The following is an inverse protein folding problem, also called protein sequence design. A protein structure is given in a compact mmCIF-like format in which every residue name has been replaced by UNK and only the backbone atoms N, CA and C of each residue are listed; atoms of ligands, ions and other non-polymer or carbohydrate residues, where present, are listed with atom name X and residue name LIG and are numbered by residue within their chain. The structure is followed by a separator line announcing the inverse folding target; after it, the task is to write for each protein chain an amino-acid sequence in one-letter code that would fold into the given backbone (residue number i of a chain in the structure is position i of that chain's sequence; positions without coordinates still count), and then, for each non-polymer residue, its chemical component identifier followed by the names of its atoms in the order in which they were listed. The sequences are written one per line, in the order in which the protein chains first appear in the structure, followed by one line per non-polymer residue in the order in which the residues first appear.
data_IF_014024812086
#
_entry.id   IF_014024812086
#
_cell.length_a   1.000
_cell.length_b   1.000
_cell.length_c   1.000
_cell.angle_alpha   90.00
_cell.angle_beta   90.00
_cell.angle_gamma   90.00
#
_symmetry.space_group_name_H-M   'P 1'
#
loop_
_entity.id
_entity.type
_entity.pdbx_description
1 polymer ?
#
# COMPACT_ATOMS: atom_id res chain seq x y z
N UNK A 1 -58.59 -19.26 -17.23
CA UNK A 1 -59.16 -20.31 -16.36
C UNK A 1 -59.04 -20.22 -15.19
N UNK A 2 -59.99 -20.51 -14.34
CA UNK A 2 -60.73 -21.17 -13.15
C UNK A 2 -59.29 -21.56 -11.97
N UNK A 3 -59.58 -20.52 -11.08
CA UNK A 3 -59.22 -20.83 -9.71
C UNK A 3 -59.92 -21.86 -8.79
N UNK A 4 -59.65 -23.03 -8.40
CA UNK A 4 -60.35 -23.76 -7.47
C UNK A 4 -59.27 -23.64 -5.74
N UNK A 5 -60.66 -22.81 -4.97
CA UNK A 5 -60.28 -23.23 -3.60
C UNK A 5 -60.94 -24.31 -3.37
N UNK A 6 -60.52 -25.33 -2.52
CA UNK A 6 -61.33 -25.92 -1.36
C UNK A 6 -60.33 -26.24 -0.22
N UNK A 7 -61.30 -26.42 0.76
CA UNK A 7 -60.85 -26.29 2.02
C UNK A 7 -61.13 -27.91 3.10
N UNK A 8 -60.38 -27.46 4.43
CA UNK A 8 -60.71 -28.60 5.64
C UNK A 8 -60.07 -29.92 5.91
N UNK A 9 -59.80 -29.90 6.71
CA UNK A 9 -59.32 -31.41 7.89
C UNK A 9 -58.18 -31.28 8.21
N UNK A 10 -57.54 -31.38 9.55
CA UNK A 10 -57.71 -31.57 10.24
C UNK A 10 -57.12 -32.78 11.00
N UNK A 11 -56.38 -32.82 12.16
CA UNK A 11 -55.19 -33.66 12.48
C UNK A 11 -54.36 -34.63 12.26
N UNK A 12 -53.13 -34.82 12.65
CA UNK A 12 -52.21 -35.78 12.86
C UNK A 12 -50.81 -35.45 13.17
N UNK A 13 -50.43 -35.08 14.29
CA UNK A 13 -48.76 -34.92 14.52
C UNK A 13 -47.98 -36.26 14.07
N UNK A 14 -47.03 -36.50 13.65
CA UNK A 14 -46.17 -37.81 13.37
C UNK A 14 -45.41 -37.63 14.18
N UNK A 15 -45.02 -39.14 15.05
CA UNK A 15 -44.58 -39.36 16.39
C UNK A 15 -42.87 -39.21 16.04
N UNK A 16 -42.32 -38.49 16.79
CA UNK A 16 -40.63 -38.69 16.42
C UNK A 16 -40.17 -39.46 16.90
N UNK A 17 -39.80 -40.51 15.80
CA UNK A 17 -39.00 -41.50 15.65
C UNK A 17 -37.41 -41.07 16.39
N UNK A 18 -37.29 -42.13 17.99
CA UNK A 18 -35.62 -42.32 18.47
C UNK A 18 -34.52 -42.55 17.58
N UNK A 19 -33.73 -41.61 17.14
CA UNK A 19 -32.85 -42.24 16.65
C UNK A 19 -32.19 -43.06 17.67
N UNK A 20 -31.40 -44.42 17.51
CA UNK A 20 -30.84 -45.02 19.01
C UNK A 20 -29.45 -43.90 19.34
N UNK A 21 -29.32 -43.48 20.18
CA UNK A 21 -28.09 -42.89 20.84
C UNK A 21 -27.63 -43.92 21.70
N UNK A 22 -26.71 -44.84 20.97
CA UNK A 22 -25.85 -45.48 22.04
C UNK A 22 -25.06 -44.84 22.59
N UNK A 23 -25.20 -45.11 23.81
CA UNK A 23 -24.30 -44.32 25.23
C UNK A 23 -22.79 -44.31 24.32
N UNK A 24 -22.24 -43.14 23.96
CA UNK A 24 -21.09 -42.64 23.76
C UNK A 24 -20.65 -42.65 25.39
N UNK A 25 -19.38 -43.27 25.72
CA UNK A 25 -18.65 -43.22 27.01
C UNK A 25 -18.46 -42.15 27.33
N UNK A 26 -18.99 -41.18 27.48
CA UNK A 26 -18.39 -39.78 27.90
C UNK A 26 -17.20 -39.39 28.22
N UNK A 27 -16.56 -40.86 29.19
CA UNK A 27 -15.35 -40.63 29.64
C UNK A 27 -14.29 -40.65 28.47
N UNK A 28 -14.76 -41.50 27.69
CA UNK A 28 -14.00 -42.15 26.37
C UNK A 28 -13.57 -40.47 25.36
N UNK A 29 -14.60 -39.96 25.35
CA UNK A 29 -15.23 -38.65 24.10
C UNK A 29 -14.49 -37.54 25.06
N UNK A 30 -14.47 -37.48 26.40
CA UNK A 30 -13.79 -36.26 27.28
C UNK A 30 -12.02 -36.88 27.26
N UNK A 31 -11.48 -38.31 27.65
CA UNK A 31 -10.29 -38.45 27.34
C UNK A 31 -9.62 -38.12 26.23
N UNK A 32 -10.33 -38.59 24.64
CA UNK A 32 -10.19 -38.11 23.67
C UNK A 32 -9.88 -36.49 23.32
N UNK A 33 -10.67 -36.22 23.81
CA UNK A 33 -10.27 -34.55 23.90
C UNK A 33 -9.10 -34.01 24.41
N UNK A 34 -8.71 -34.30 25.44
CA UNK A 34 -8.26 -34.10 26.27
C UNK A 34 -6.70 -34.26 25.47
N UNK A 35 -6.53 -35.88 25.34
CA UNK A 35 -5.70 -36.34 24.95
C UNK A 35 -5.33 -35.17 23.08
N UNK A 36 -5.84 -35.07 22.14
CA UNK A 36 -6.02 -34.37 21.36
C UNK A 36 -5.17 -32.74 21.57
N UNK A 37 -5.96 -32.14 22.39
CA UNK A 37 -4.96 -31.07 23.07
C UNK A 37 -3.77 -30.66 23.62
N UNK A 38 -3.77 -31.89 24.58
CA UNK A 38 -2.42 -32.34 25.47
C UNK A 38 -1.63 -32.48 23.55
N UNK A 39 -1.57 -33.11 23.16
CA UNK A 39 -1.10 -33.13 21.61
C UNK A 39 -0.54 -31.70 20.68
N UNK A 40 -1.76 -31.17 20.45
CA UNK A 40 -1.65 -30.20 19.73
C UNK A 40 -0.63 -28.84 20.90
N UNK A 41 -0.91 -29.12 22.17
CA UNK A 41 0.03 -27.72 22.90
C UNK A 41 1.72 -28.51 23.01
N UNK A 42 1.60 -29.54 22.89
CA UNK A 42 3.05 -30.50 22.79
C UNK A 42 3.62 -29.85 21.39
N UNK A 43 2.85 -29.68 20.37
CA UNK A 43 3.30 -29.41 18.71
C UNK A 43 3.75 -28.27 18.78
N UNK A 44 2.88 -27.49 19.71
CA UNK A 44 3.17 -25.71 19.65
C UNK A 44 4.31 -25.36 20.36
N UNK A 45 4.47 -26.54 21.15
CA UNK A 45 6.26 -26.12 22.47
C UNK A 45 7.03 -26.53 21.57
N UNK A 46 7.09 -27.25 20.29
CA UNK A 46 8.65 -28.03 19.97
C UNK A 46 9.31 -26.62 19.83
N UNK A 47 10.19 -26.35 19.83
CA UNK A 47 11.02 -25.21 18.95
C UNK A 47 11.53 -25.54 18.08
N UNK A 48 11.31 -25.20 16.91
CA UNK A 48 11.37 -24.91 16.00
C UNK A 48 13.03 -25.27 15.44
N UNK A 49 13.56 -26.05 15.56
CA UNK A 49 14.46 -26.69 14.20
C UNK A 49 14.43 -26.99 13.22
N UNK A 50 15.14 -25.88 12.05
CA UNK A 50 15.23 -26.48 10.71
C UNK A 50 15.77 -27.43 10.31
N UNK A 51 15.12 -28.70 10.40
CA UNK A 51 15.36 -29.46 9.48
C UNK A 51 15.69 -29.09 7.91
N UNK A 52 16.78 -28.73 7.59
CA UNK A 52 17.41 -28.71 6.41
C UNK A 52 19.10 -27.91 6.41
N UNK A 53 19.70 -28.12 6.72
CA UNK A 53 20.84 -27.58 6.69
C UNK A 53 21.31 -28.45 5.48
N UNK A 54 21.46 -28.01 4.24
CA UNK A 54 22.03 -28.13 2.84
C UNK A 54 23.88 -27.51 3.29
N UNK A 55 24.90 -28.47 3.13
CA UNK A 55 26.25 -28.19 3.37
C UNK A 55 26.92 -27.33 2.32
N UNK A 56 26.72 -25.82 2.37
CA UNK A 56 27.73 -25.04 1.89
C UNK A 56 28.95 -25.09 2.13
N UNK A 57 30.07 -25.74 1.32
CA UNK A 57 31.52 -25.44 1.66
C UNK A 57 31.84 -24.45 1.60
N UNK A 58 32.37 -23.26 2.05
CA UNK A 58 33.18 -22.67 1.16
C UNK A 58 33.56 -20.90 2.57
N UNK A 59 35.11 -20.83 2.22
CA UNK A 59 35.67 -20.14 3.70
C UNK A 59 35.09 -18.72 3.73
N UNK A 60 35.38 -17.93 4.81
CA UNK A 60 35.50 -16.66 5.42
C UNK A 60 36.41 -15.90 4.86
N UNK A 61 37.24 -15.16 4.20
CA UNK A 61 38.16 -14.04 4.11
C UNK A 61 38.57 -13.20 5.26
N UNK A 62 39.91 -13.74 5.59
CA UNK A 62 41.15 -13.01 7.07
C UNK A 62 41.01 -11.57 6.40
N UNK A 63 40.68 -11.06 8.17
CA UNK A 63 40.62 -9.79 8.39
C UNK A 63 42.46 -9.60 8.02
N UNK A 64 42.70 -8.46 7.80
CA UNK A 64 44.03 -7.78 8.13
C UNK A 64 43.70 -6.10 8.03
N UNK A 65 43.75 -5.48 8.65
CA UNK A 65 44.87 -3.92 9.21
C UNK A 65 44.50 -2.91 9.93
N UNK A 66 45.48 -3.34 11.36
CA UNK A 66 45.28 -2.35 12.72
C UNK A 66 45.94 -1.12 12.35
N UNK A 67 45.22 -0.18 12.62
CA UNK A 67 45.89 0.96 13.64
C UNK A 67 45.77 1.75 14.79
N UNK A 68 46.41 1.95 15.49
CA UNK A 68 46.19 1.97 17.10
C UNK A 68 45.38 3.04 17.62
N UNK A 69 44.86 2.46 18.42
CA UNK A 69 44.20 3.61 19.76
C UNK A 69 45.88 4.01 20.74
N UNK A 70 45.56 5.55 20.81
CA UNK A 70 45.92 6.27 21.70
C UNK A 70 45.45 6.50 23.14
N UNK A 71 46.38 6.05 24.44
CA UNK A 71 45.48 6.40 25.49
C UNK A 71 45.78 7.50 26.64
N UNK A 72 45.16 8.13 26.86
CA UNK A 72 45.79 9.30 27.65
C UNK A 72 44.58 9.72 29.00
N UNK A 73 45.28 9.86 30.50
CA UNK A 73 44.58 9.37 31.27
C UNK A 73 43.64 10.90 32.35
N UNK A 74 43.06 10.06 33.18
CA UNK A 74 41.90 10.66 33.80
C UNK A 74 42.84 11.23 35.23
N UNK A 75 43.01 12.60 35.63
CA UNK A 75 43.10 13.19 36.71
C UNK A 75 42.30 14.34 37.39
N UNK A 76 41.65 14.47 38.60
CA UNK A 76 40.52 15.08 38.83
C UNK A 76 41.57 16.37 39.90
N UNK A 77 40.95 17.58 40.15
CA UNK A 77 41.23 18.44 40.88
C UNK A 77 39.90 19.26 41.51
N UNK A 78 39.62 19.87 42.59
CA UNK A 78 38.38 20.64 43.03
C UNK A 78 39.24 20.85 44.11
N UNK A 79 38.53 22.12 44.90
CA UNK A 79 37.42 22.97 44.09
C UNK A 79 38.13 24.62 44.87
N UNK A 80 37.09 26.30 43.82
CA UNK A 80 37.08 27.19 44.33
C UNK A 80 36.38 28.01 43.89
N UNK A 81 35.96 28.55 45.22
CA UNK A 81 34.21 29.68 45.26
C UNK A 81 34.59 30.85 44.58
N UNK A 82 33.63 31.07 43.68
CA UNK A 82 33.14 32.45 43.35
C UNK A 82 31.46 32.47 42.79
N UNK A 83 30.26 32.55 43.03
CA UNK A 83 29.36 33.77 42.64
C UNK A 83 28.84 33.57 41.33
N UNK A 84 27.71 33.08 40.92
CA UNK A 84 26.68 33.13 40.25
C UNK A 84 26.78 33.98 38.96
N UNK A 85 26.72 33.97 37.75
CA UNK A 85 25.82 34.16 36.71
C UNK A 85 25.74 33.46 35.74
N UNK A 86 24.60 33.24 35.51
CA UNK A 86 24.10 32.41 34.53
C UNK A 86 23.78 32.77 32.98
N UNK A 87 25.15 31.96 32.24
CA UNK A 87 25.48 32.03 30.61
C UNK A 87 24.66 30.66 30.17
N UNK A 88 23.99 30.79 29.14
CA UNK A 88 22.89 29.79 28.72
C UNK A 88 24.06 28.76 28.14
N UNK A 89 23.81 27.69 28.20
CA UNK A 89 24.76 26.45 27.81
C UNK A 89 24.32 26.41 25.92
N UNK A 90 25.30 26.20 25.26
CA UNK A 90 25.02 26.17 23.95
C UNK A 90 24.38 24.37 23.73
N UNK A 91 23.07 24.37 22.78
CA UNK A 91 22.87 23.25 22.19
C UNK A 91 23.30 22.30 22.11
N UNK A 92 22.26 21.52 22.80
CA UNK A 92 22.16 19.73 22.14
C UNK A 92 21.47 19.93 20.91
N UNK A 93 22.25 19.81 19.71
CA UNK A 93 21.98 19.61 18.79
C UNK A 93 21.63 18.25 18.22
N UNK A 94 20.26 17.97 18.50
CA UNK A 94 19.79 16.63 17.97
C UNK A 94 20.26 16.71 16.02
N UNK A 95 20.82 15.50 16.10
CA UNK A 95 20.81 15.48 14.57
C UNK A 95 19.36 15.59 13.44
N UNK A 96 19.37 16.92 12.41
CA UNK A 96 18.59 17.05 12.23
C UNK A 96 18.17 15.90 11.31
N UNK A 97 16.38 15.50 11.53
CA UNK A 97 16.42 14.02 10.61
C UNK A 97 17.04 14.73 8.78
N UNK A 98 17.78 13.53 8.08
CA UNK A 98 18.05 13.71 6.81
C UNK A 98 16.59 13.55 6.45
N UNK A 99 16.35 14.68 5.11
CA UNK A 99 15.23 14.53 4.32
C UNK A 99 15.01 13.32 4.45
N UNK A 100 13.00 13.14 4.41
CA UNK A 100 13.23 11.78 4.22
C UNK A 100 13.26 12.10 2.46
N UNK A 101 13.48 10.72 2.15
CA UNK A 101 13.62 10.16 0.49
C UNK A 101 11.85 10.43 -0.09
N UNK A 102 11.92 11.20 -0.70
CA UNK A 102 10.26 11.54 -1.37
C UNK A 102 10.05 10.51 -1.87
N UNK A 103 11.42 9.40 -2.35
CA UNK A 103 9.82 8.08 -3.31
C UNK A 103 10.44 6.99 -2.29
N UNK A 104 10.69 7.02 -0.93
CA UNK A 104 10.44 6.28 0.41
C UNK A 104 8.88 5.82 0.74
N UNK A 105 8.06 5.14 0.64
CA UNK A 105 6.55 5.14 0.81
C UNK A 105 6.77 4.49 2.99
N UNK A 106 5.99 5.35 3.29
CA UNK A 106 5.92 5.02 4.84
C UNK A 106 4.53 4.19 5.00
N UNK A 107 4.53 3.64 5.88
CA UNK A 107 3.14 2.79 6.03
C UNK A 107 3.11 3.04 7.70
N UNK A 108 1.82 4.18 8.00
CA UNK A 108 1.61 4.24 9.23
C UNK A 108 0.55 3.15 9.88
N UNK A 109 0.59 2.74 11.04
CA UNK A 109 -0.77 1.94 11.71
C UNK A 109 -1.02 2.68 12.55
N UNK A 110 -2.48 2.71 12.90
CA UNK A 110 -3.64 3.04 13.47
C UNK A 110 -4.40 2.59 14.20
N UNK A 111 -4.29 2.23 15.51
CA UNK A 111 -5.62 2.00 16.27
C UNK A 111 -4.75 0.67 16.92
N UNK A 112 -5.37 -0.63 17.79
CA UNK A 112 -5.06 -1.76 18.11
C UNK A 112 -4.33 -2.86 17.36
N UNK A 113 -4.02 -4.06 18.07
CA UNK A 113 -3.66 -5.04 17.29
C UNK A 113 -3.20 -4.72 15.88
N UNK A 114 -4.00 -5.70 14.88
CA UNK A 114 -4.04 -5.74 13.69
C UNK A 114 -4.04 -4.76 12.85
N UNK A 115 -3.87 -3.36 13.73
CA UNK A 115 -4.39 -2.20 12.80
C UNK A 115 -5.73 -1.96 12.63
N UNK A 116 -6.16 -0.73 12.83
CA UNK A 116 -7.66 -0.07 12.55
C UNK A 116 -7.73 0.14 11.01
N UNK A 117 -6.43 0.96 10.85
CA UNK A 117 -6.19 1.46 9.44
C UNK A 117 -3.91 1.27 9.30
N UNK A 118 -3.82 1.36 8.55
CA UNK A 118 -2.45 1.50 8.11
C UNK A 118 -1.98 2.35 6.99
N UNK A 119 -2.02 3.44 6.92
CA UNK A 119 -1.76 4.58 5.68
C UNK A 119 -0.84 4.60 5.05
N UNK A 120 -0.91 4.35 3.94
CA UNK A 120 0.22 4.59 2.98
C UNK A 120 0.34 5.52 2.11
N UNK A 121 -0.75 6.11 1.66
CA UNK A 121 -0.95 7.83 1.56
C UNK A 121 -2.03 8.13 1.58
N UNK A 122 -2.06 9.58 1.12
CA UNK A 122 -3.27 10.42 1.00
C UNK A 122 -3.16 11.58 -0.07
N UNK A 123 -4.12 12.05 -0.79
CA UNK A 123 -4.31 12.61 -1.73
C UNK A 123 -5.53 13.28 -2.48
N UNK A 124 -5.32 14.52 -2.74
CA UNK A 124 -6.08 15.66 -3.23
C UNK A 124 -6.42 15.09 -4.50
N UNK A 125 -7.59 14.52 -5.06
CA UNK A 125 -8.48 13.98 -6.19
C UNK A 125 -9.33 14.95 -6.94
N UNK A 126 -9.25 16.34 -6.61
CA UNK A 126 -10.21 17.31 -7.03
C UNK A 126 -10.48 18.38 -6.09
N UNK A 127 -11.09 19.38 -6.61
CA UNK A 127 -11.23 20.57 -6.07
C UNK A 127 -11.98 20.26 -4.80
N UNK A 128 -12.53 19.08 -4.25
CA UNK A 128 -13.29 18.85 -2.77
C UNK A 128 -13.58 17.38 -2.75
N UNK A 129 -12.37 16.97 -3.04
CA UNK A 129 -12.13 15.69 -3.19
C UNK A 129 -11.16 14.95 -2.64
N UNK A 130 -10.69 14.52 -2.08
CA UNK A 130 -9.06 13.64 -1.07
C UNK A 130 -9.60 12.11 -1.39
N UNK A 131 -8.53 11.30 -1.60
CA UNK A 131 -8.81 10.11 -1.25
C UNK A 131 -7.43 9.23 -0.03
N UNK A 132 -7.91 8.52 0.91
CA UNK A 132 -6.74 8.03 1.65
C UNK A 132 -6.69 6.60 1.44
N UNK A 133 -5.40 6.20 1.13
CA UNK A 133 -5.00 4.87 1.13
C UNK A 133 -4.27 3.95 1.63
N UNK A 134 -4.36 2.67 2.12
CA UNK A 134 -4.03 1.76 3.10
C UNK A 134 -4.77 0.61 3.07
N UNK A 135 -4.15 0.04 4.05
CA UNK A 135 -4.76 -1.25 4.01
C UNK A 135 -5.40 -1.05 5.61
N UNK A 136 -5.85 -2.29 5.91
CA UNK A 136 -6.70 -2.44 7.40
C UNK A 136 -7.18 -4.13 7.66
N UNK A 137 -6.80 -4.90 9.29
CA UNK A 137 -7.38 -5.92 9.45
C UNK A 137 -8.43 -6.88 8.57
N UNK A 138 -8.76 -7.86 7.79
CA UNK A 138 -10.01 -7.94 7.06
C UNK A 138 -10.85 -8.78 8.36
N UNK A 139 -10.19 -9.63 9.04
CA UNK A 139 -11.05 -9.76 10.08
C UNK A 139 -11.71 -8.33 10.95
N UNK A 140 -10.80 -7.21 10.60
CA UNK A 140 -11.67 -5.87 11.56
C UNK A 140 -13.19 -5.87 10.78
N UNK A 141 -12.80 -6.29 9.36
CA UNK A 141 -13.82 -5.63 7.86
C UNK A 141 -14.60 -6.63 8.22
N UNK A 142 -14.73 -7.86 8.79
CA UNK A 142 -15.72 -9.10 8.41
C UNK A 142 -16.81 -8.78 9.76
N UNK A 143 -16.02 -8.71 10.76
CA UNK A 143 -16.48 -9.09 12.21
C UNK A 143 -16.80 -7.25 13.19
N UNK A 144 -16.26 -6.34 12.52
CA UNK A 144 -16.19 -5.27 12.87
C UNK A 144 -17.19 -4.23 12.43
N UNK A 145 -17.04 -4.34 10.92
CA UNK A 145 -17.51 -3.30 9.87
C UNK A 145 -17.32 -1.80 10.47
N UNK A 146 -16.11 -1.63 10.23
CA UNK A 146 -15.53 -0.59 10.26
C UNK A 146 -16.10 0.43 9.14
N UNK A 147 -16.20 1.83 9.83
CA UNK A 147 -16.93 3.26 8.96
C UNK A 147 -16.09 4.43 9.04
N UNK A 148 -15.74 5.64 8.15
CA UNK A 148 -14.82 6.65 7.93
C UNK A 148 -15.69 7.75 8.16
N UNK A 149 -14.96 8.90 8.83
CA UNK A 149 -15.54 10.15 8.44
C UNK A 149 -14.21 10.83 8.16
N UNK A 150 -14.44 11.94 7.19
CA UNK A 150 -13.64 13.14 7.11
C UNK A 150 -13.12 14.07 7.42
N UNK A 151 -12.40 15.10 8.22
CA UNK A 151 -12.69 16.17 8.86
C UNK A 151 -11.39 17.35 7.92
N UNK A 152 -12.34 18.30 7.70
CA UNK A 152 -10.82 19.99 6.75
C UNK A 152 -10.85 20.48 7.98
N UNK A 153 -9.72 20.52 8.65
CA UNK A 153 -9.05 21.68 9.85
C UNK A 153 -8.37 22.85 8.92
N UNK A 154 -9.28 23.89 8.61
CA UNK A 154 -8.06 24.87 7.87
C UNK A 154 -7.36 25.31 8.95
N UNK A 155 -5.92 26.30 8.42
CA UNK A 155 -4.61 26.82 9.29
C UNK A 155 -5.84 27.63 9.92
N UNK A 156 -5.12 28.29 11.27
CA UNK A 156 -5.21 29.47 11.51
C UNK A 156 -4.97 30.73 10.67
N UNK A 157 -6.28 31.72 9.80
CA UNK A 157 -5.88 32.62 9.35
C UNK A 157 -5.29 33.61 10.15
N UNK A 158 -4.38 34.13 10.11
CA UNK A 158 -3.91 35.14 10.68
C UNK A 158 -4.09 36.82 10.00
N UNK A 159 -4.65 37.01 9.02
CA UNK A 159 -5.84 37.90 8.54
C UNK A 159 -6.77 38.04 8.75
N UNK A 160 -7.71 37.15 9.09
CA UNK A 160 -8.74 37.14 9.32
C UNK A 160 -8.98 37.49 10.76
N UNK A 161 -10.29 38.27 10.55
CA UNK A 161 -10.75 39.27 12.30
C UNK A 161 -10.59 38.00 13.02
N UNK A 162 -10.41 38.16 14.42
CA UNK A 162 -10.71 37.60 15.25
C UNK A 162 -12.16 36.48 15.83
N UNK A 163 -13.23 36.97 15.30
CA UNK A 163 -14.13 36.17 14.86
C UNK A 163 -14.74 35.46 13.28
N UNK A 164 -13.86 35.44 12.36
CA UNK A 164 -13.62 34.61 11.18
C UNK A 164 -13.32 33.19 11.80
N UNK A 165 -13.95 32.28 12.22
CA UNK A 165 -13.68 31.34 12.55
C UNK A 165 -13.61 29.99 11.79
N UNK A 166 -12.46 29.75 11.28
CA UNK A 166 -12.11 28.67 10.46
C UNK A 166 -12.73 27.15 11.44
N UNK A 167 -13.92 27.11 10.66
CA UNK A 167 -14.35 26.07 11.17
C UNK A 167 -14.12 24.67 10.12
N UNK A 168 -13.90 23.72 11.07
CA UNK A 168 -14.04 22.30 10.76
C UNK A 168 -15.02 21.79 9.81
N UNK A 169 -14.63 21.33 8.69
CA UNK A 169 -15.59 21.15 7.33
C UNK A 169 -15.80 19.54 7.37
N UNK A 170 -16.92 18.94 7.70
CA UNK A 170 -17.18 17.52 7.62
C UNK A 170 -17.56 16.95 6.25
N UNK A 171 -17.15 15.63 5.98
CA UNK A 171 -17.50 14.99 4.77
C UNK A 171 -17.57 13.70 5.37
N UNK A 172 -18.41 13.24 4.63
CA UNK A 172 -19.23 11.39 4.47
C UNK A 172 -18.18 11.11 3.85
N UNK A 173 -17.80 9.72 4.55
CA UNK A 173 -16.49 8.79 3.93
C UNK A 173 -17.08 8.07 2.89
N UNK A 174 -16.91 7.70 1.75
CA UNK A 174 -17.13 6.59 0.94
C UNK A 174 -15.82 5.50 1.09
N UNK A 175 -16.13 4.42 1.40
CA UNK A 175 -15.25 3.53 1.85
C UNK A 175 -15.25 2.27 0.53
N UNK A 176 -13.99 2.13 -0.14
CA UNK A 176 -14.03 0.97 -1.11
C UNK A 176 -12.85 -0.03 -0.58
N UNK A 177 -13.14 -1.37 -1.13
CA UNK A 177 -12.37 -2.61 -0.38
C UNK A 177 -11.68 -3.20 -2.13
N UNK A 178 -10.96 -2.65 -2.66
CA UNK A 178 -10.18 -2.86 -3.83
C UNK A 178 -9.71 -4.64 -4.41
N UNK A 179 -9.52 -5.43 -3.38
CA UNK A 179 -8.71 -6.44 -3.25
C UNK A 179 -9.99 -7.77 -2.25
N UNK A 180 -11.17 -6.90 -1.97
CA UNK A 180 -12.28 -7.85 -1.10
C UNK A 180 -12.47 -9.20 -1.88
N UNK A 181 -12.27 -10.32 -1.00
CA UNK A 181 -11.92 -11.64 -1.91
C UNK A 181 -10.87 -12.25 -1.67
N UNK A 182 -10.05 -11.32 -2.03
CA UNK A 182 -8.02 -11.73 -2.64
C UNK A 182 -7.63 -11.19 -1.22
N UNK A 183 -7.39 -10.35 -0.80
CA UNK A 183 -6.84 -9.50 0.76
C UNK A 183 -6.34 -11.09 1.43
N UNK A 184 -5.15 -10.75 2.77
CA UNK A 184 -5.26 -12.41 3.34
C UNK A 184 -5.26 -11.64 4.73
N UNK A 185 -4.43 -11.64 5.56
CA UNK A 185 -4.55 -10.97 6.56
C UNK A 185 -5.12 -9.46 7.17
N UNK A 186 -4.39 -8.71 5.94
CA UNK A 186 -4.62 -7.71 5.57
C UNK A 186 -5.24 -7.10 4.03
N UNK A 187 -6.76 -6.18 4.08
CA UNK A 187 -7.29 -5.91 3.26
C UNK A 187 -6.97 -4.47 2.30
N UNK A 188 -7.33 -4.18 1.39
CA UNK A 188 -7.00 -2.56 0.89
C UNK A 188 -8.02 -2.16 1.05
N UNK A 189 -7.83 -0.58 1.64
CA UNK A 189 -8.84 0.19 2.25
C UNK A 189 -8.47 1.74 1.44
N UNK A 190 -9.21 1.79 0.58
CA UNK A 190 -9.52 3.32 -0.03
C UNK A 190 -10.99 4.13 0.77
N UNK A 191 -10.60 5.31 1.29
CA UNK A 191 -11.12 5.82 2.02
C UNK A 191 -11.43 7.49 1.23
N UNK A 192 -12.67 7.34 0.20
CA UNK A 192 -12.88 8.77 -0.92
C UNK A 192 -13.84 10.04 0.33
N UNK A 193 -13.42 10.90 0.78
CA UNK A 193 -13.61 12.02 1.25
C UNK A 193 -14.20 12.94 0.13
N UNK A 194 -15.61 13.45 0.07
CA UNK A 194 -15.84 14.83 -0.54
C UNK A 194 -16.96 15.29 0.16
N UNK A 195 -16.28 16.70 -0.23
CA UNK A 195 -16.62 17.21 0.96
C UNK A 195 -17.88 18.60 -0.26
N UNK A 196 -18.57 19.44 0.68
CA UNK A 196 -19.32 19.95 -0.54
C UNK A 196 -19.09 21.37 -1.39
N UNK A 197 -18.07 21.86 -0.94
CA UNK A 197 -17.19 22.73 -1.25
C UNK A 197 -15.39 22.50 -1.14
N UNK A 198 -15.08 23.14 -1.78
CA UNK A 198 -13.75 23.13 -1.76
C UNK A 198 -13.12 23.95 -0.10
N UNK A 199 -12.74 23.06 0.47
CA UNK A 199 -12.40 23.32 2.17
C UNK A 199 -11.38 23.98 2.02
N UNK A 200 -10.18 24.06 1.01
CA UNK A 200 -9.04 25.14 0.80
C UNK A 200 -9.52 26.07 -0.40
N UNK A 201 -10.38 26.80 -0.45
CA UNK A 201 -10.55 27.79 -1.70
C UNK A 201 -9.44 28.67 -1.15
N UNK A 202 -9.13 29.49 -0.38
CA UNK A 202 -8.49 30.44 -0.01
C UNK A 202 -7.25 29.88 0.27
N UNK A 203 -6.99 29.13 -0.12
CA UNK A 203 -5.56 28.68 0.22
C UNK A 203 -4.42 28.67 1.05
N UNK A 204 -4.93 29.28 2.01
CA UNK A 204 -4.54 29.21 3.68
C UNK A 204 -4.07 27.66 3.96
N UNK A 205 -3.51 26.63 3.52
CA UNK A 205 -3.97 25.15 3.79
C UNK A 205 -4.82 25.11 5.14
N UNK A 206 -4.10 23.63 5.52
CA UNK A 206 -4.73 22.75 6.19
C UNK A 206 -4.76 21.73 6.73
N UNK A 207 -5.72 20.75 7.29
CA UNK A 207 -5.48 19.26 7.65
C UNK A 207 -6.76 18.30 7.21
N UNK A 208 -6.29 17.30 6.92
CA UNK A 208 -7.50 16.30 5.99
C UNK A 208 -7.15 15.42 7.54
N UNK A 209 -7.60 15.15 8.06
CA UNK A 209 -8.09 14.56 9.72
C UNK A 209 -8.97 13.21 8.94
N UNK A 210 -8.68 12.02 9.36
CA UNK A 210 -9.39 11.00 8.97
C UNK A 210 -9.83 10.35 10.43
N UNK A 211 -11.00 10.15 10.35
CA UNK A 211 -12.21 9.42 11.67
C UNK A 211 -11.93 8.05 11.16
N UNK A 212 -11.53 6.89 11.86
CA UNK A 212 -11.89 5.40 11.42
C UNK A 212 -12.71 5.10 12.51
N UNK A 213 -13.80 5.04 12.41
CA UNK A 213 -14.63 3.77 13.70
C UNK A 213 -14.16 2.67 13.44
N UNK A 214 -14.16 1.76 15.07
CA UNK A 214 -13.97 0.55 14.94
C UNK A 214 -15.17 -0.04 14.49
N UNK A 215 -16.47 0.12 14.71
CA UNK A 215 -17.58 -0.12 14.10
C UNK A 215 -18.86 0.46 14.04
N UNK A 216 -20.04 0.01 13.66
CA UNK A 216 -21.55 1.16 13.51
C UNK A 216 -22.22 0.73 14.91
N UNK A 217 -21.78 0.31 15.79
CA UNK A 217 -22.21 0.04 17.12
C UNK A 217 -21.74 0.84 18.35
N UNK A 218 -20.08 1.11 18.06
CA UNK A 218 -19.47 1.88 19.23
C UNK A 218 -18.99 2.92 18.19
N UNK A 219 -19.21 4.06 19.48
CA UNK A 219 -18.01 5.58 19.37
C UNK A 219 -16.75 5.45 19.46
N UNK A 220 -15.98 4.10 19.47
CA UNK A 220 -14.64 4.61 19.46
C UNK A 220 -14.53 4.82 18.56
N UNK A 221 -13.54 5.44 17.86
CA UNK A 221 -12.25 5.69 16.60
C UNK A 221 -10.78 6.08 17.21
N UNK A 222 -10.00 5.78 15.92
CA UNK A 222 -8.55 6.50 15.60
C UNK A 222 -9.06 7.80 15.03
N UNK A 223 -8.33 8.94 15.47
CA UNK A 223 -8.61 9.94 14.75
C UNK A 223 -6.72 10.01 14.73
N UNK A 224 -6.49 10.26 13.00
CA UNK A 224 -5.35 10.95 12.71
C UNK A 224 -5.38 12.39 11.37
N UNK A 225 -4.23 12.55 10.78
CA UNK A 225 -3.75 13.47 10.26
C UNK A 225 -3.50 12.73 8.95
N UNK A 226 -4.71 12.87 7.78
CA UNK A 226 -4.08 11.61 6.47
C UNK A 226 -3.07 12.59 5.80
N UNK A 227 -3.81 13.95 5.47
CA UNK A 227 -2.86 15.18 4.81
C UNK A 227 -3.20 16.36 5.16
N UNK A 228 -1.95 16.93 4.60
CA UNK A 228 -1.77 18.43 5.28
C UNK A 228 -1.29 19.07 4.14
N UNK A 229 -1.98 20.13 3.71
CA UNK A 229 -1.63 21.28 2.70
C UNK A 229 -1.03 22.61 3.34
N UNK A 230 0.12 23.25 2.79
CA UNK A 230 0.99 24.00 3.02
C UNK A 230 0.10 25.33 2.37
N UNK A 231 0.01 26.22 3.24
CA UNK A 231 -0.51 27.97 2.61
C UNK A 231 0.39 28.12 1.23
N UNK A 232 -0.74 28.44 0.41
CA UNK A 232 -0.29 28.53 -1.25
C UNK A 232 -0.06 27.14 -2.06
N UNK A 233 -0.22 25.73 -1.52
CA UNK A 233 0.14 24.39 -2.64
C UNK A 233 -1.31 24.26 -3.13
N UNK A 234 -1.85 24.54 -2.43
CA UNK A 234 -3.43 24.15 -3.50
C UNK A 234 -3.71 25.27 -4.73
N UNK A 235 -3.45 24.45 -6.04
CA UNK A 235 -3.42 24.73 -7.39
C UNK A 235 -4.74 23.83 -8.26
N UNK A 236 -5.80 24.66 -8.24
CA UNK A 236 -7.01 24.03 -8.95
C UNK A 236 -6.52 23.97 -10.58
N UNK A 237 -5.81 24.35 -11.62
CA UNK A 237 -5.51 24.08 -12.37
C UNK A 237 -4.47 22.48 -12.60
N UNK A 238 -4.08 22.12 -11.80
CA UNK A 238 -3.54 20.62 -11.75
C UNK A 238 -4.89 19.66 -12.16
N UNK A 239 -6.45 20.00 -11.67
CA UNK A 239 -7.33 19.25 -11.86
C UNK A 239 -7.97 19.02 -13.27
N UNK A 240 -7.46 20.05 -14.28
CA UNK A 240 -8.26 19.85 -15.47
C UNK A 240 -6.71 20.09 -16.50
N UNK A 241 -7.27 19.71 -17.84
CA UNK A 241 -6.64 19.40 -18.82
C UNK A 241 -5.67 20.82 -19.24
N UNK A 242 -4.40 21.29 -19.41
CA UNK A 242 -3.43 20.00 -20.27
C UNK A 242 -2.82 19.60 -18.96
N UNK A 243 -2.69 18.33 -18.87
CA UNK A 243 -2.19 17.49 -17.96
C UNK A 243 -0.71 17.22 -18.53
N UNK A 244 0.09 16.96 -17.17
CA UNK A 244 1.79 16.94 -17.26
C UNK A 244 2.29 16.13 -18.57
N UNK A 245 1.27 15.05 -18.68
CA UNK A 245 1.66 14.04 -19.25
C UNK A 245 0.92 13.85 -20.35
N UNK A 246 0.79 12.80 -21.63
CA UNK A 246 -0.03 12.43 -22.47
C UNK A 246 -0.27 11.06 -21.61
N UNK A 247 0.40 10.17 -21.32
CA UNK A 247 0.71 8.63 -20.33
C UNK A 247 1.36 8.65 -19.70
N UNK A 248 0.80 8.05 -18.69
CA UNK A 248 1.63 7.37 -17.61
C UNK A 248 1.77 5.78 -17.17
N UNK A 249 2.70 5.53 -16.82
CA UNK A 249 2.71 3.57 -17.01
C UNK A 249 2.71 3.34 -15.06
N UNK A 250 1.83 3.04 -14.47
CA UNK A 250 1.52 2.52 -12.87
C UNK A 250 1.87 1.03 -12.66
N UNK A 251 3.14 0.31 -12.63
CA UNK A 251 3.27 -0.76 -12.41
C UNK A 251 2.85 -1.44 -10.92
N UNK A 252 2.72 -2.45 -11.16
CA UNK A 252 2.35 -3.52 -9.92
C UNK A 252 3.86 -3.61 -8.95
N UNK A 253 3.82 -3.91 -7.87
CA UNK A 253 4.84 -4.11 -7.20
C UNK A 253 6.21 -5.21 -7.95
N UNK A 254 6.91 -4.95 -8.21
CA UNK A 254 8.39 -5.38 -8.40
C UNK A 254 9.08 -6.07 -7.37
N UNK A 255 9.13 -7.52 -7.13
CA UNK A 255 9.79 -8.21 -6.28
C UNK A 255 10.23 -9.47 -6.90
N UNK A 256 11.54 -10.05 -6.43
CA UNK A 256 12.14 -11.18 -6.88
C UNK A 256 13.43 -11.29 -7.56
N UNK A 257 13.91 -11.76 -8.43
CA UNK A 257 14.76 -11.67 -8.98
C UNK A 257 15.38 -10.89 -10.84
N UNK A 258 14.68 -9.71 -10.45
CA UNK A 258 14.13 -9.32 -11.88
C UNK A 258 15.67 -9.22 -13.04
N UNK A 259 15.51 -10.18 -13.74
CA UNK A 259 16.11 -9.63 -15.02
C UNK A 259 16.57 -8.09 -15.44
N UNK A 260 17.74 -7.61 -15.32
CA UNK A 260 18.01 -6.31 -15.78
C UNK A 260 17.65 -6.22 -17.56
N UNK A 261 18.48 -6.93 -17.89
CA UNK A 261 18.67 -6.55 -19.52
C UNK A 261 17.06 -6.46 -20.11
N UNK A 262 16.09 -7.69 -19.39
CA UNK A 262 14.50 -7.20 -19.76
C UNK A 262 13.93 -6.09 -19.20
N UNK A 263 14.52 -5.48 -18.46
CA UNK A 263 14.16 -4.21 -17.82
C UNK A 263 14.39 -3.20 -18.55
N UNK A 264 15.53 -3.34 -19.00
CA UNK A 264 16.25 -2.17 -20.21
C UNK A 264 15.33 -2.63 -21.17
N UNK A 265 15.17 -3.58 -21.79
CA UNK A 265 14.11 -4.05 -22.86
C UNK A 265 12.74 -3.41 -23.14
N UNK A 266 11.88 -3.62 -21.83
CA UNK A 266 10.60 -3.06 -21.90
C UNK A 266 10.83 -1.71 -21.58
N UNK A 267 11.25 -0.97 -20.72
CA UNK A 267 11.74 0.52 -20.46
C UNK A 267 11.46 0.79 -21.80
N UNK A 268 12.94 0.63 -22.90
CA UNK A 268 13.38 1.40 -23.64
C UNK A 268 12.27 1.17 -24.88
N UNK A 269 11.49 0.37 -25.33
CA UNK A 269 10.21 -0.61 -25.76
C UNK A 269 8.76 0.68 -25.33
N UNK A 270 8.94 0.70 -24.20
CA UNK A 270 7.44 1.37 -23.67
C UNK A 270 7.55 2.93 -23.98
N UNK A 271 9.07 3.55 -23.26
CA UNK A 271 9.23 4.58 -23.42
C UNK A 271 9.13 5.26 -24.80
N UNK A 272 9.64 4.24 -25.75
CA UNK A 272 9.08 4.30 -27.45
C UNK A 272 8.19 4.56 -28.06
N UNK A 273 7.27 3.63 -27.10
CA UNK A 273 5.74 3.04 -27.82
C UNK A 273 4.76 4.28 -27.05
N UNK A 274 5.08 4.72 -26.01
CA UNK A 274 4.49 6.16 -25.23
C UNK A 274 5.01 7.25 -25.60
N UNK A 275 6.18 7.68 -26.86
CA UNK A 275 6.32 8.79 -27.20
C UNK A 275 6.98 9.62 -25.71
N UNK A 276 7.23 11.28 -26.21
CA UNK A 276 8.46 11.37 -25.12
C UNK A 276 7.86 12.28 -23.95
N UNK A 277 6.36 12.37 -24.24
CA UNK A 277 5.59 12.76 -22.83
C UNK A 277 5.01 11.57 -21.60
N UNK A 278 5.84 10.96 -21.66
CA UNK A 278 5.71 9.97 -20.75
C UNK A 278 6.26 9.81 -19.35
N UNK A 279 5.51 8.94 -18.59
CA UNK A 279 6.29 9.00 -17.35
C UNK A 279 5.88 7.86 -16.67
N UNK A 280 6.96 7.06 -16.39
CA UNK A 280 6.72 5.14 -15.36
C UNK A 280 6.58 5.73 -14.45
N UNK A 281 5.96 4.92 -13.00
CA UNK A 281 6.19 4.67 -12.23
C UNK A 281 6.44 3.16 -11.61
N UNK A 282 7.39 3.06 -11.19
CA UNK A 282 7.65 1.62 -10.82
C UNK A 282 7.79 1.77 -9.22
N UNK A 283 7.50 0.14 -8.45
CA UNK A 283 7.23 0.17 -6.88
C UNK A 283 8.14 -0.48 -6.59
N UNK A 284 9.12 -0.33 -5.77
CA UNK A 284 10.27 -1.91 -5.17
C UNK A 284 9.51 -2.04 -4.22
N UNK A 285 9.63 -3.50 -4.36
CA UNK A 285 9.33 -4.48 -3.09
C UNK A 285 10.26 -5.40 -3.05
N UNK A 286 11.50 -4.79 -3.32
CA UNK A 286 12.66 -5.96 -3.27
C UNK A 286 13.22 -6.46 -4.21
N UNK A 287 12.85 -6.35 -5.54
CA UNK A 287 12.79 -6.81 -7.28
C UNK A 287 14.00 -5.73 -7.79
N UNK A 288 14.13 -4.63 -7.18
CA UNK A 288 15.16 -4.23 -7.61
C UNK A 288 16.20 -3.74 -7.19
N UNK A 289 17.11 -5.07 -7.57
CA UNK A 289 18.77 -5.20 -6.98
C UNK A 289 19.30 -3.85 -7.37
N UNK A 290 20.90 -3.68 -7.68
CA UNK A 290 21.62 -2.71 -7.75
C UNK A 290 21.93 -2.52 -9.39
N UNK A 291 21.87 -3.72 -10.20
CA UNK A 291 21.89 -3.65 -11.74
C UNK A 291 20.58 -3.51 -12.37
N UNK A 292 19.06 -3.60 -11.87
CA UNK A 292 17.71 -3.70 -12.47
C UNK A 292 18.07 -1.61 -12.08
N UNK A 293 18.28 -1.09 -11.14
CA UNK A 293 18.57 0.19 -10.46
C UNK A 293 19.06 0.85 -11.45
N UNK A 294 20.14 0.38 -11.80
CA UNK A 294 21.41 1.02 -12.89
C UNK A 294 20.58 0.81 -13.98
N UNK A 295 19.63 0.38 -14.72
CA UNK A 295 18.62 0.35 -15.82
C UNK A 295 17.84 1.80 -15.94
N UNK A 296 16.89 1.58 -14.50
CA UNK A 296 16.36 2.70 -14.60
C UNK A 296 16.77 3.72 -14.11
N UNK A 297 17.88 4.22 -14.09
CA UNK A 297 18.40 5.50 -12.98
C UNK A 297 18.63 6.56 -14.37
N UNK A 298 19.00 6.24 -15.82
CA UNK A 298 19.15 7.14 -16.52
C UNK A 298 18.03 7.92 -16.92
N UNK A 299 16.51 6.79 -16.52
CA UNK A 299 15.36 7.25 -16.92
C UNK A 299 14.89 8.21 -15.90
N UNK A 300 15.12 8.07 -14.45
CA UNK A 300 14.67 8.22 -13.36
C UNK A 300 15.93 10.23 -13.52
N UNK A 301 16.96 9.97 -13.95
CA UNK A 301 17.38 11.08 -14.31
C UNK A 301 17.08 12.52 -14.89
N UNK A 302 16.84 11.82 -16.03
CA UNK A 302 15.92 12.35 -17.35
C UNK A 302 14.47 12.88 -16.79
N UNK A 303 13.77 12.64 -15.91
CA UNK A 303 12.64 12.57 -15.09
C UNK A 303 11.26 12.30 -15.74
N UNK A 304 11.98 10.87 -16.45
CA UNK A 304 11.04 9.80 -17.23
C UNK A 304 10.46 8.57 -16.64
N UNK A 305 10.94 8.34 -15.18
CA UNK A 305 10.66 7.74 -14.35
C UNK A 305 10.61 7.53 -12.94
N UNK A 306 10.11 7.31 -12.55
CA UNK A 306 10.25 7.31 -10.61
C UNK A 306 10.35 5.87 -10.19
N UNK A 307 10.97 5.50 -9.00
CA UNK A 307 11.13 4.29 -8.10
C UNK A 307 10.88 4.51 -6.83
N UNK A 308 9.37 4.36 -6.81
CA UNK A 308 8.95 4.11 -5.30
C UNK A 308 9.81 2.86 -4.00
N UNK A 309 10.33 3.49 -3.16
CA UNK A 309 10.36 1.77 -2.43
C UNK A 309 9.19 1.93 -1.81
N UNK A 310 8.85 0.51 -1.38
CA UNK A 310 7.70 0.26 -0.63
C UNK A 310 8.30 -0.91 0.10
N UNK A 311 9.01 -1.78 0.72
CA UNK A 311 9.58 -2.76 0.87
C UNK A 311 9.33 -3.22 2.58
N UNK A 312 8.72 -1.73 3.11
CA UNK A 312 8.24 -2.08 4.19
C UNK A 312 6.56 -2.73 3.83
N UNK A 313 6.12 -2.89 2.91
CA UNK A 313 4.76 -3.34 2.94
C UNK A 313 4.98 -4.86 3.30
N UNK A 314 5.71 -5.52 3.09
CA UNK A 314 6.39 -6.68 3.65
C UNK A 314 5.93 -6.83 4.99
N UNK A 315 5.80 -6.04 6.08
CA UNK A 315 5.25 -5.97 7.18
C UNK A 315 3.75 -6.55 7.38
N UNK A 316 2.85 -6.39 5.88
CA UNK A 316 1.76 -6.60 5.97
C UNK A 316 1.28 -7.74 5.05
N UNK A 317 0.66 -8.50 5.91
CA UNK A 317 0.39 -9.54 4.93
C UNK A 317 -0.98 -9.10 3.98
N UNK A 318 -1.21 -9.14 2.98
CA UNK A 318 -1.77 -8.56 2.10
C UNK A 318 -1.78 -9.56 0.39
N UNK A 319 -2.63 -9.37 -0.73
CA UNK A 319 -2.76 -10.25 -1.78
C UNK A 319 -1.23 -9.66 -2.16
N UNK A 320 -0.98 -10.62 -2.56
CA UNK A 320 0.46 -10.71 -4.48
C UNK A 320 1.18 -9.25 -3.66
N UNK A 321 2.34 -9.07 -2.71
CA UNK A 321 3.01 -8.04 -2.42
C UNK A 321 2.66 -6.78 -2.50
N UNK A 322 0.90 -6.74 -2.07
CA UNK A 322 0.51 -6.03 -1.88
C UNK A 322 0.02 -4.84 -3.39
N UNK A 323 -0.44 -5.58 -4.30
CA UNK A 323 -0.43 -5.23 -5.40
C UNK A 323 -1.36 -4.07 -5.64
N UNK A 324 -3.20 -4.69 -4.91
CA UNK A 324 -4.07 -3.79 -5.22
C UNK A 324 -3.29 -2.60 -4.51
N UNK A 325 -3.13 -2.77 -3.10
CA UNK A 325 -2.63 -1.17 -2.64
C UNK A 325 -1.74 -0.32 -3.36
N UNK A 326 -0.64 -0.65 -3.99
CA UNK A 326 0.24 0.00 -4.96
C UNK A 326 -0.19 0.21 -6.16
N UNK A 327 -1.11 -0.24 -6.53
CA UNK A 327 -2.02 0.41 -7.92
C UNK A 327 -3.02 1.72 -7.70
N UNK A 328 -3.61 1.23 -6.50
CA UNK A 328 -4.72 2.53 -5.84
C UNK A 328 -3.80 3.58 -5.30
N UNK A 329 -2.79 3.33 -4.75
CA UNK A 329 -2.38 4.29 -4.60
C UNK A 329 -1.36 5.32 -5.81
N UNK A 330 -0.91 4.58 -5.99
CA UNK A 330 -0.36 5.07 -8.04
C UNK A 330 -1.74 6.09 -8.70
N UNK A 331 -2.51 5.03 -8.52
CA UNK A 331 -3.47 6.05 -8.92
C UNK A 331 -4.35 6.84 -8.91
N UNK A 332 -3.95 6.98 -7.00
CA UNK A 332 -4.58 8.14 -6.77
C UNK A 332 -3.29 9.58 -6.71
N UNK A 333 -2.08 9.04 -6.56
CA UNK A 333 -1.14 9.65 -6.55
C UNK A 333 -1.23 10.62 -7.84
N UNK A 334 -1.17 10.10 -8.76
CA UNK A 334 -0.83 10.28 -10.45
C UNK A 334 -2.41 10.31 -11.08
N UNK A 335 -3.61 10.91 -10.81
CA UNK A 335 -4.89 10.59 -11.16
C UNK A 335 -5.16 11.74 -12.18
N UNK A 336 -4.26 13.04 -11.94
CA UNK A 336 -4.16 14.08 -12.81
C UNK A 336 -2.91 14.55 -13.36
N UNK A 337 -1.82 13.41 -13.32
CA UNK A 337 -0.98 14.00 -13.90
C UNK A 337 -0.62 13.74 -15.18
N UNK A 338 -1.80 12.61 -16.07
CA UNK A 338 -1.96 13.00 -17.38
C UNK A 338 -3.02 12.06 -17.87
N UNK A 339 -2.95 12.22 -19.25
CA UNK A 339 -4.35 12.02 -19.88
C UNK A 339 -5.15 10.32 -20.08
N UNK A 340 -4.15 9.47 -19.99
CA UNK A 340 -4.06 8.32 -19.78
C UNK A 340 -3.34 7.59 -18.53
N UNK A 341 -3.85 6.76 -17.92
CA UNK A 341 -2.90 6.12 -17.23
C UNK A 341 -2.93 4.37 -17.30
N UNK A 342 -2.21 4.01 -17.15
CA UNK A 342 -1.71 2.63 -17.88
C UNK A 342 -1.57 1.35 -16.58
N UNK A 343 -2.04 0.29 -16.62
CA UNK A 343 -1.47 -0.86 -15.40
C UNK A 343 -1.44 -2.08 -16.48
N UNK A 344 -0.51 -2.39 -16.24
CA UNK A 344 0.32 -3.92 -16.94
C UNK A 344 1.78 -3.97 -16.12
N UNK A 345 1.90 -5.54 -16.17
CA UNK A 345 3.26 -5.93 -15.41
C UNK A 345 4.26 -6.42 -16.56
N UNK A 346 5.50 -5.62 -16.06
CA UNK A 346 7.09 -5.38 -16.12
C UNK A 346 7.23 -6.24 -17.79
N UNK A 347 7.01 -7.77 -17.39
CA UNK A 347 6.58 -8.98 -18.31
C UNK A 347 5.61 -9.00 -19.40
N UNK A 348 5.14 -7.84 -19.79
CA UNK A 348 3.59 -7.89 -21.12
C UNK A 348 4.30 -6.83 -21.42
N UNK A 349 3.70 -6.45 -22.52
CA UNK A 349 4.28 -5.74 -23.69
C UNK A 349 2.63 -5.35 -24.35
N UNK A 350 2.94 -4.17 -24.65
CA UNK A 350 1.60 -3.57 -25.45
C UNK A 350 2.06 -3.28 -26.98
N UNK A 351 0.80 -4.17 -27.57
CA UNK A 351 1.09 -4.18 -29.12
C UNK A 351 -0.24 -3.36 -29.46
N UNK A 352 -0.22 -2.63 -30.99
CA UNK A 352 -1.23 -2.44 -31.49
C UNK A 352 -1.02 -2.99 -33.26
N UNK A 353 -2.37 -3.86 -33.41
CA UNK A 353 -2.41 -4.67 -34.74
C UNK A 353 -2.92 -2.98 -35.96
N UNK A 354 -2.48 -3.57 -37.19
CA UNK A 354 -2.72 -3.08 -38.25
C UNK A 354 -1.85 -1.72 -38.66
N UNK A 355 -1.02 -1.50 -37.91
CA UNK A 355 -0.28 -0.26 -37.74
C UNK A 355 -1.15 1.25 -37.36
N UNK A 356 -2.17 1.02 -36.62
CA UNK A 356 -2.88 1.51 -35.63
C UNK A 356 -1.45 2.83 -34.83
N UNK A 357 -1.81 3.56 -34.24
CA UNK A 357 -1.23 5.06 -33.54
C UNK A 357 -2.31 4.75 -31.95
N UNK A 358 -1.24 4.86 -30.92
CA UNK A 358 -1.90 4.62 -29.36
C UNK A 358 -2.64 5.87 -29.63
N UNK A 359 -2.27 7.03 -30.28
CA UNK A 359 -3.45 8.22 -30.42
C UNK A 359 -4.74 7.90 -30.80
N UNK A 360 -4.70 7.19 -32.20
CA UNK A 360 -5.97 6.86 -32.89
C UNK A 360 -7.20 5.86 -32.13
N UNK A 361 -6.12 4.89 -31.20
CA UNK A 361 -6.83 3.93 -30.21
C UNK A 361 -7.64 4.64 -28.99
N UNK A 362 -7.25 5.49 -28.54
CA UNK A 362 -7.64 6.01 -27.50
C UNK A 362 -8.57 7.39 -27.73
N UNK A 363 -8.52 8.09 -28.73
CA UNK A 363 -9.16 9.08 -29.03
C UNK A 363 -10.46 8.39 -29.61
N UNK A 364 -10.69 7.27 -30.31
CA UNK A 364 -12.13 6.10 -30.00
C UNK A 364 -12.59 5.65 -28.83
N UNK A 365 -11.83 5.66 -27.64
CA UNK A 365 -12.13 5.30 -26.41
C UNK A 365 -12.74 6.54 -25.53
N UNK A 366 -12.26 8.13 -25.71
CA UNK A 366 -11.79 9.44 -24.84
C UNK A 366 -13.81 9.45 -24.51
N UNK A 367 -15.28 8.70 -24.72
CA UNK A 367 -16.10 8.40 -24.31
C UNK A 367 -16.13 7.57 -22.94
N UNK A 368 -15.01 6.69 -22.57
CA UNK A 368 -14.98 6.18 -21.43
C UNK A 368 -13.90 6.16 -20.32
N UNK A 369 -14.23 5.65 -19.47
CA UNK A 369 -13.20 6.12 -18.13
C UNK A 369 -12.22 5.51 -17.99
N UNK A 370 -12.22 4.38 -18.42
CA UNK A 370 -11.07 2.98 -18.17
C UNK A 370 -11.65 1.87 -19.58
N UNK A 371 -10.85 1.04 -20.15
CA UNK A 371 -10.65 0.27 -20.56
C UNK A 371 -9.87 -1.24 -19.95
N UNK A 372 -10.25 -2.19 -20.82
CA UNK A 372 -9.37 -3.41 -20.44
C UNK A 372 -8.73 -4.00 -21.77
N UNK A 373 -7.15 -4.12 -22.01
CA UNK A 373 -6.32 -4.68 -22.55
C UNK A 373 -6.46 -6.31 -23.20
N UNK A 374 -6.95 -6.51 -24.34
CA UNK A 374 -6.69 -8.42 -24.05
C UNK A 374 -5.26 -8.68 -24.11
N UNK A 375 -5.25 -9.68 -23.12
CA UNK A 375 -4.29 -10.32 -22.52
C UNK A 375 -3.91 -11.46 -23.51
N UNK A 376 -2.65 -11.81 -24.68
CA UNK A 376 -2.49 -12.62 -25.44
C UNK A 376 -0.96 -13.02 -24.69
N UNK A 377 -1.18 -14.10 -24.23
CA UNK A 377 0.10 -15.03 -24.05
C UNK A 377 0.98 -14.77 -24.94
N UNK A 378 2.69 -14.89 -25.37
CA UNK A 378 3.41 -14.94 -26.21
C UNK A 378 4.09 -16.26 -26.07
N UNK A 379 4.16 -16.85 -27.39
CA UNK A 379 4.46 -17.99 -27.52
C UNK A 379 5.80 -18.51 -27.43
N UNK A 380 5.78 -19.72 -26.52
CA UNK A 380 6.91 -20.30 -25.78
C UNK A 380 8.28 -20.39 -27.00
N UNK A 381 7.26 -21.55 -28.13
CA UNK A 381 7.72 -21.82 -29.33
C UNK A 381 8.84 -21.05 -30.56
N UNK A 382 8.70 -20.26 -29.73
CA UNK A 382 9.57 -18.73 -30.99
C UNK A 382 10.83 -18.36 -29.85
N UNK A 383 10.49 -18.73 -28.24
CA UNK A 383 12.41 -19.03 -27.69
C UNK A 383 13.50 -19.74 -28.18
N UNK A 384 14.36 -18.78 -28.54
CA UNK A 384 15.52 -19.80 -28.63
C UNK A 384 15.84 -20.77 -27.81
N UNK A 385 16.60 -21.82 -28.13
CA UNK A 385 16.45 -22.79 -27.04
C UNK A 385 17.93 -22.82 -26.74
N UNK A 386 18.14 -22.57 -25.44
CA UNK A 386 19.52 -22.71 -25.16
C UNK A 386 20.66 -23.38 -25.15
N UNK A 387 21.57 -22.74 -26.11
CA UNK A 387 22.62 -23.69 -26.89
C UNK A 387 23.48 -24.58 -25.36
N UNK A 388 22.72 -24.62 -24.37
CA UNK A 388 23.55 -25.40 -23.19
C UNK A 388 22.89 -26.87 -23.18
N UNK A 389 21.76 -26.94 -23.43
CA UNK A 389 20.95 -28.59 -23.59
C UNK A 389 21.30 -29.54 -24.57
N UNK A 390 22.15 -29.14 -25.22
CA UNK A 390 22.66 -30.01 -26.23
C UNK A 390 23.93 -30.64 -25.98
N UNK A 391 24.11 -30.97 -24.59
CA UNK A 391 24.99 -32.09 -24.40
C UNK A 391 23.83 -33.26 -23.38
N UNK A 392 23.89 -34.22 -24.18
CA UNK A 392 23.30 -35.36 -24.21
C UNK A 392 22.40 -36.28 -24.92
N UNK A 393 22.52 -36.48 -25.65
CA UNK A 393 22.19 -38.27 -26.14
C UNK A 393 22.95 -38.58 -27.35
#
# INVERSE_FOLDING_TARGET
MKANMRKEGGHGVPPAMPLPFACFDLKAFVVTLVVLTLLMAAWQLQPYRPFLSFRASCPLPTAATSTPLESAKLASSTPSTASASAIPIPGSGLPVPAPSDPNKRAFRAYGSAAALFVQMGAYRGGPATFAVVGLASKPTHVYGTPWYKCEWLPNPNPSAAANASSQPVRAKAYKMLPDWGYGRVYTVVVVNCTFPSNPNADNVGGKLLLHAYYSVQSRRYEKFVALEESPGAYDESLYRPPFKYDYLYCGSSLYGDLNPNRIREWMAYHAYFFGPNSHFVFHDAGGVGPEVRAVLEPWVKAGRATVQDIRAQAEYDGYYYNQFLVVNDCLHRYRHAANWTFYFDVDEYLYLPDGRTLESVLANLSAYTQFTIEQNPMSSKLCALDSKDDDSR
#
